data_IF_152069525924
#
_entry.id   IF_152069525924
#
_cell.length_a   1.000
_cell.length_b   1.000
_cell.length_c   1.000
_cell.angle_alpha   90.00
_cell.angle_beta   90.00
_cell.angle_gamma   90.00
#
_symmetry.space_group_name_H-M   'P 1'
#
loop_
_entity.id
_entity.type
_entity.pdbx_description
1 polymer ?
#
# COMPACT_ATOMS: atom_id res chain seq x y z
N UNK A 1 -11.27 7.33 -11.47
CA UNK A 1 -11.41 7.25 -10.06
C UNK A 1 -12.95 7.04 -9.84
N UNK A 2 -12.87 6.48 -8.77
CA UNK A 2 -14.52 6.50 -7.30
C UNK A 2 -14.47 7.64 -7.11
N UNK A 3 -13.72 8.11 -6.06
CA UNK A 3 -13.63 9.35 -5.82
C UNK A 3 -12.12 10.01 -5.83
N UNK A 4 -12.76 10.68 -6.18
CA UNK A 4 -11.34 12.52 -5.98
C UNK A 4 -11.43 13.22 -5.06
N UNK A 5 -10.55 13.33 -4.01
CA UNK A 5 -10.17 14.50 -3.33
C UNK A 5 -9.29 14.97 -3.99
N UNK A 6 -9.23 16.67 -4.36
CA UNK A 6 -8.52 17.49 -5.12
C UNK A 6 -8.23 19.10 -4.08
N UNK A 7 -7.30 18.81 -3.33
CA UNK A 7 -7.32 20.04 -2.20
C UNK A 7 -8.41 20.05 -0.92
N UNK A 8 -9.32 18.85 -0.58
CA UNK A 8 -10.66 18.87 -0.02
C UNK A 8 -10.39 18.83 1.28
N UNK A 9 -11.25 18.43 2.58
CA UNK A 9 -11.11 17.48 3.11
C UNK A 9 -11.99 16.17 3.50
N UNK A 10 -12.03 15.07 3.05
CA UNK A 10 -12.89 14.28 3.61
C UNK A 10 -13.06 13.23 3.97
N UNK A 11 -13.86 12.65 4.54
CA UNK A 11 -14.09 11.57 5.64
C UNK A 11 -14.68 10.68 4.91
N UNK A 12 -14.35 8.94 4.79
CA UNK A 12 -15.25 8.23 4.52
C UNK A 12 -15.32 6.87 5.54
N UNK A 13 -16.57 7.00 5.52
CA UNK A 13 -17.35 5.96 7.10
C UNK A 13 -18.14 5.10 6.39
N UNK A 14 -17.93 3.47 6.37
CA UNK A 14 -18.36 2.28 6.24
C UNK A 14 -18.89 2.14 5.21
N UNK A 15 -18.14 2.92 4.07
CA UNK A 15 -18.24 3.07 2.47
C UNK A 15 -18.05 1.62 1.15
N UNK A 16 -18.35 1.55 0.35
CA UNK A 16 -17.61 0.19 -0.54
C UNK A 16 -17.24 1.19 -2.01
N UNK A 17 -16.73 1.15 -2.40
CA UNK A 17 -15.81 2.05 -3.65
C UNK A 17 -15.24 1.12 -4.46
N UNK A 18 -16.11 0.60 -5.74
CA UNK A 18 -15.23 0.11 -6.45
C UNK A 18 -15.09 0.78 -7.85
N UNK A 19 -13.73 0.67 -8.67
CA UNK A 19 -13.63 1.36 -9.30
C UNK A 19 -12.33 0.98 -10.46
N UNK A 20 -12.37 1.10 -11.70
CA UNK A 20 -11.32 0.80 -12.64
C UNK A 20 -9.97 0.87 -12.66
N UNK A 21 -9.59 2.12 -12.10
CA UNK A 21 -8.18 2.04 -11.59
C UNK A 21 -8.15 2.56 -9.88
N UNK A 22 -8.76 4.11 -9.61
CA UNK A 22 -7.81 4.12 -8.17
C UNK A 22 -9.90 4.47 -7.48
N UNK A 23 -10.16 3.48 -6.83
CA UNK A 23 -11.04 4.03 -5.64
C UNK A 23 -11.19 5.31 -5.23
N UNK A 24 -10.23 5.22 -4.46
CA UNK A 24 -10.01 6.75 -4.06
C UNK A 24 -8.63 7.46 -4.70
N UNK A 25 -8.96 8.57 -4.98
CA UNK A 25 -7.25 9.39 -5.21
C UNK A 25 -7.29 10.32 -4.11
N UNK A 26 -6.70 10.72 -3.74
CA UNK A 26 -6.23 12.08 -2.94
C UNK A 26 -4.90 12.83 -3.19
N UNK A 27 -5.10 13.90 -3.32
CA UNK A 27 -4.31 14.99 -4.25
C UNK A 27 -4.57 16.44 -4.09
N UNK A 28 -3.43 17.14 -4.15
CA UNK A 28 -3.81 18.57 -4.13
C UNK A 28 -3.59 19.63 -2.73
N UNK A 29 -3.25 19.01 -2.30
CA UNK A 29 -3.05 18.97 -0.57
C UNK A 29 -4.19 18.62 0.09
N UNK A 30 -5.12 17.86 -0.20
CA UNK A 30 -6.28 17.42 0.08
C UNK A 30 -6.05 16.39 1.08
N UNK A 31 -6.73 16.43 2.40
CA UNK A 31 -6.81 15.42 3.52
C UNK A 31 -8.00 14.75 3.52
N UNK A 32 -7.50 13.25 3.74
CA UNK A 32 -8.09 11.81 3.53
C UNK A 32 -8.10 11.36 4.86
N UNK A 33 -9.59 11.10 5.36
CA UNK A 33 -9.44 9.80 6.47
C UNK A 33 -10.78 8.79 6.54
N UNK A 34 -10.25 7.73 6.32
CA UNK A 34 -10.73 6.38 5.79
C UNK A 34 -11.18 6.06 7.11
N UNK A 35 -12.15 6.06 8.06
CA UNK A 35 -12.43 4.89 9.32
C UNK A 35 -12.81 4.20 9.28
N UNK A 36 -13.56 3.26 8.12
CA UNK A 36 -13.98 1.84 7.74
C UNK A 36 -14.35 1.98 6.17
N UNK A 37 -14.07 0.60 5.33
CA UNK A 37 -14.86 0.72 3.80
C UNK A 37 -14.13 0.15 3.67
N UNK A 38 -14.58 -0.55 1.97
CA UNK A 38 -14.19 -1.83 1.48
C UNK A 38 -13.96 -1.14 0.04
N UNK A 39 -12.93 -1.27 -0.52
CA UNK A 39 -11.97 -0.24 -1.77
C UNK A 39 -11.71 -1.08 -2.75
N UNK A 40 -11.96 -1.53 -4.01
CA UNK A 40 -11.35 -2.37 -4.71
C UNK A 40 -10.78 -1.41 -6.27
N UNK A 41 -10.13 -2.07 -6.64
CA UNK A 41 -9.99 -1.40 -8.31
C UNK A 41 -9.71 -2.93 -9.23
N UNK A 42 -10.48 -2.73 -10.30
CA UNK A 42 -10.32 -4.04 -11.19
C UNK A 42 -9.81 -3.90 -12.63
N UNK A 43 -8.83 -2.91 -12.86
CA UNK A 43 -7.94 -2.41 -13.98
C UNK A 43 -6.66 -2.46 -14.12
N UNK A 44 -5.90 -3.42 -14.96
CA UNK A 44 -4.60 -3.00 -15.30
C UNK A 44 -4.25 -1.45 -16.10
N UNK A 45 -3.42 -0.61 -15.78
CA UNK A 45 -3.14 0.43 -16.69
C UNK A 45 -2.08 0.05 -18.12
N UNK A 46 -2.51 -0.56 -18.69
CA UNK A 46 -1.69 -0.57 -20.22
C UNK A 46 -0.83 0.21 -20.03
N UNK A 47 -0.41 1.66 -19.46
CA UNK A 47 0.54 2.64 -20.48
C UNK A 47 1.89 2.47 -19.21
N UNK A 48 1.98 1.45 -18.44
CA UNK A 48 2.77 1.44 -17.12
C UNK A 48 2.39 2.63 -16.67
N UNK A 49 1.15 2.82 -16.11
CA UNK A 49 0.77 4.09 -15.06
C UNK A 49 0.30 3.03 -13.68
N UNK A 50 1.06 3.26 -12.94
CA UNK A 50 0.30 2.23 -11.50
C UNK A 50 -1.10 2.70 -11.35
N UNK A 51 -2.00 1.57 -11.29
CA UNK A 51 -3.31 1.46 -10.85
C UNK A 51 -3.65 0.73 -9.69
N UNK A 52 -3.31 1.91 -8.04
CA UNK A 52 -3.45 1.53 -7.14
C UNK A 52 -4.76 1.87 -6.71
N UNK A 53 -5.20 1.06 -5.79
CA UNK A 53 -6.53 1.28 -5.20
C UNK A 53 -6.48 2.74 -4.43
N UNK A 54 -6.24 2.52 -3.22
CA UNK A 54 -5.69 3.99 -2.95
C UNK A 54 -4.51 4.85 -3.26
N UNK A 55 -5.05 5.77 -3.68
CA UNK A 55 -3.60 6.86 -4.10
C UNK A 55 -3.67 7.83 -2.84
N UNK A 56 -2.26 8.44 -2.76
CA UNK A 56 -2.18 9.87 -1.79
C UNK A 56 -0.87 10.18 -2.52
N UNK A 57 -1.00 11.62 -3.29
CA UNK A 57 0.14 12.13 -4.10
C UNK A 57 0.23 13.70 -3.57
N UNK A 58 1.55 14.17 -4.25
CA UNK A 58 1.68 15.19 -3.91
C UNK A 58 2.03 15.98 -2.47
N UNK A 59 2.97 16.98 -2.20
CA UNK A 59 3.54 17.17 -0.94
C UNK A 59 1.75 18.18 -0.17
N UNK A 60 2.16 17.92 1.01
CA UNK A 60 0.96 18.69 1.81
C UNK A 60 -0.12 17.88 1.72
N UNK A 61 -0.49 16.37 1.06
CA UNK A 61 -1.59 15.80 1.08
C UNK A 61 -1.48 14.45 2.13
N UNK A 62 -2.69 14.50 2.39
CA UNK A 62 -2.15 13.47 3.72
C UNK A 62 -3.48 12.64 3.47
N UNK A 63 -2.93 11.18 3.96
CA UNK A 63 -4.29 10.11 4.51
C UNK A 63 -3.95 9.53 5.21
N UNK A 64 -5.53 9.05 6.08
CA UNK A 64 -5.14 8.43 7.30
C UNK A 64 -5.95 7.53 6.97
N UNK A 65 -5.66 5.90 7.24
CA UNK A 65 -6.47 4.97 7.29
C UNK A 65 -6.63 4.21 8.51
N UNK A 66 -7.75 4.62 9.43
CA UNK A 66 -8.01 3.80 10.79
C UNK A 66 -8.40 2.27 10.35
N UNK A 67 -9.28 2.13 9.47
CA UNK A 67 -9.18 0.62 9.14
C UNK A 67 -9.71 0.96 7.97
N UNK A 68 -9.12 -0.32 6.60
CA UNK A 68 -9.68 -0.09 5.50
C UNK A 68 -9.76 -1.71 5.09
N UNK A 69 -10.81 -2.41 3.96
CA UNK A 69 -10.38 -3.86 3.02
C UNK A 69 -9.95 -3.19 2.35
N UNK A 70 -9.07 -3.52 1.58
CA UNK A 70 -8.38 -3.01 -0.12
C UNK A 70 -8.10 -3.81 -0.67
N UNK A 71 -8.41 -3.88 -1.81
CA UNK A 71 -7.93 -5.07 -2.82
C UNK A 71 -7.56 -4.51 -4.08
N UNK A 72 -6.75 -4.45 -4.89
CA UNK A 72 -6.07 -3.65 -6.25
C UNK A 72 -5.62 -5.01 -6.91
N UNK A 73 -5.47 -4.18 -8.09
CA UNK A 73 -5.09 -5.74 -9.40
C UNK A 73 -3.62 -5.04 -9.17
N UNK A 74 -3.18 -3.68 -9.79
CA UNK A 74 -1.27 -3.33 -9.68
C UNK A 74 -1.37 -2.61 -7.58
N UNK A 75 -2.15 -2.65 -7.03
CA UNK A 75 -1.41 -2.53 -5.86
C UNK A 75 -2.79 -2.01 -5.04
N UNK A 76 -2.53 -2.09 -3.90
CA UNK A 76 -3.32 -1.25 -2.84
C UNK A 76 -3.91 0.16 -2.13
N UNK A 77 -2.38 0.44 -1.77
CA UNK A 77 -2.16 1.66 -1.40
C UNK A 77 -0.44 2.11 -2.07
N UNK A 78 -0.67 3.31 -2.79
CA UNK A 78 0.51 4.32 -2.48
C UNK A 78 0.08 5.49 -2.45
N UNK A 79 1.63 5.87 -1.96
CA UNK A 79 1.97 7.11 -1.52
C UNK A 79 3.59 8.12 -2.41
N UNK A 80 3.07 8.74 -2.99
CA UNK A 80 4.17 9.45 -3.97
C UNK A 80 4.09 10.96 -4.05
N UNK A 81 5.54 11.90 -4.44
CA UNK A 81 5.76 12.82 -4.69
C UNK A 81 5.08 13.88 -2.94
N UNK A 82 5.62 13.25 -2.51
CA UNK A 82 5.96 14.15 -1.23
C UNK A 82 4.42 14.07 -0.10
N UNK A 83 3.55 12.88 -0.61
CA UNK A 83 2.10 12.85 0.19
C UNK A 83 2.88 11.54 0.81
N UNK A 84 1.70 12.05 2.34
CA UNK A 84 1.72 11.10 3.49
C UNK A 84 0.93 10.46 3.86
N UNK A 85 1.02 9.29 4.03
CA UNK A 85 -0.08 8.43 4.30
C UNK A 85 0.16 7.56 6.23
N UNK A 86 -0.88 7.44 7.05
CA UNK A 86 -0.94 6.64 7.84
C UNK A 86 -1.94 5.72 7.58
N UNK A 87 -1.10 4.41 8.34
CA UNK A 87 -2.15 3.22 8.09
C UNK A 87 -2.01 2.71 9.39
N UNK A 88 -3.11 2.33 10.29
CA UNK A 88 -3.85 2.13 11.75
C UNK A 88 -3.16 0.60 11.60
N UNK A 89 -4.98 -0.05 10.55
CA UNK A 89 -4.91 -0.92 10.53
C UNK A 89 -5.79 -1.26 9.33
N UNK A 90 -6.15 -2.65 9.28
CA UNK A 90 -6.59 -3.39 7.85
C UNK A 90 -6.26 -4.10 7.12
N UNK A 91 -6.88 -4.78 5.72
CA UNK A 91 -6.39 -5.14 5.22
C UNK A 91 -5.91 -5.05 3.54
N UNK A 92 -4.34 -5.36 2.79
CA UNK A 92 -4.40 -4.63 1.93
C UNK A 92 -3.48 -5.53 0.87
N UNK A 93 -4.43 -5.85 -0.01
CA UNK A 93 -4.08 -6.86 -0.49
C UNK A 93 -4.29 -6.46 -2.45
N UNK A 94 -3.19 -7.27 -3.04
CA UNK A 94 -3.26 -7.03 -4.76
C UNK A 94 -3.70 -8.48 -5.14
N UNK A 95 -4.19 -8.92 -6.21
CA UNK A 95 -3.74 -9.89 -6.84
C UNK A 95 -3.85 -9.98 -8.46
N UNK A 96 -3.10 -10.45 -8.80
CA UNK A 96 -2.41 -10.67 -10.19
C UNK A 96 -4.19 -11.30 -11.22
N UNK A 97 -4.37 -10.36 -12.32
CA UNK A 97 -5.50 -11.14 -13.15
C UNK A 97 -4.78 -11.90 -14.81
N UNK A 98 -3.43 -11.79 -14.79
CA UNK A 98 -2.75 -11.63 -16.14
C UNK A 98 -1.64 -12.71 -16.12
N UNK A 99 -0.91 -12.82 -14.77
CA UNK A 99 0.25 -13.59 -14.79
C UNK A 99 1.87 -12.73 -15.67
N UNK A 100 1.06 -11.61 -15.78
CA UNK A 100 2.50 -11.05 -16.50
C UNK A 100 2.77 -9.82 -16.06
N UNK A 101 2.37 -9.33 -14.90
CA UNK A 101 3.22 -7.88 -14.56
C UNK A 101 3.84 -8.13 -13.25
N UNK A 102 5.32 -6.98 -13.01
CA UNK A 102 5.99 -6.71 -12.21
C UNK A 102 5.42 -5.44 -11.62
N UNK A 103 5.25 -5.54 -10.26
CA UNK A 103 4.96 -4.23 -9.38
C UNK A 103 3.52 -4.61 -9.08
N UNK A 104 3.44 -5.49 -7.92
CA UNK A 104 1.90 -5.39 -7.15
C UNK A 104 2.56 -5.79 -5.53
N UNK A 105 2.24 -4.16 -5.04
CA UNK A 105 2.60 -4.41 -3.48
C UNK A 105 1.37 -3.87 -2.66
N UNK A 106 1.06 -4.55 -1.08
CA UNK A 106 -0.02 -4.21 -0.42
C UNK A 106 0.11 -2.49 -0.43
N UNK A 107 1.73 -1.98 -0.10
CA UNK A 107 1.72 -0.72 0.22
C UNK A 107 2.93 0.02 -0.57
N UNK A 108 2.90 0.88 -1.17
CA UNK A 108 3.84 1.30 -2.79
C UNK A 108 4.12 2.76 -1.64
N UNK A 109 5.33 3.31 -1.43
CA UNK A 109 6.31 4.26 -1.18
C UNK A 109 6.87 4.73 -1.73
N UNK A 110 6.85 6.08 -2.67
CA UNK A 110 7.63 6.30 -4.14
C UNK A 110 7.95 7.88 -4.20
N UNK A 111 8.39 7.93 -4.52
CA UNK A 111 9.18 9.28 -5.32
C UNK A 111 8.88 10.64 -4.35
N UNK A 112 9.35 10.68 -2.67
CA UNK A 112 9.76 11.56 -1.95
C UNK A 112 8.13 11.12 -0.98
N UNK A 113 7.35 10.15 -1.23
CA UNK A 113 6.09 9.85 -0.66
C UNK A 113 7.00 9.32 0.82
N UNK A 114 5.95 9.22 2.13
CA UNK A 114 6.15 8.83 3.40
C UNK A 114 4.71 8.59 3.71
N UNK A 115 5.38 7.09 4.49
CA UNK A 115 4.16 6.26 4.95
C UNK A 115 4.64 5.83 6.77
N UNK A 116 3.42 5.60 7.51
CA UNK A 116 3.60 5.21 8.78
C UNK A 116 3.05 4.11 8.78
N UNK A 117 3.13 3.28 8.88
CA UNK A 117 2.15 1.55 9.25
C UNK A 117 2.27 0.92 10.82
N UNK A 118 1.27 1.68 11.86
CA UNK A 118 0.84 1.11 12.72
C UNK A 118 0.34 -0.30 13.22
N UNK A 119 -0.01 -0.52 12.54
CA UNK A 119 -1.08 -2.43 12.19
C UNK A 119 -1.24 -2.73 10.68
N UNK A 120 -2.00 -3.59 10.29
CA UNK A 120 -2.43 -4.16 9.33
C UNK A 120 -1.87 -5.30 8.74
N UNK A 121 -2.84 -6.06 7.63
CA UNK A 121 -1.86 -7.04 6.63
C UNK A 121 -1.64 -6.83 5.97
N UNK A 122 -0.79 -7.13 5.10
CA UNK A 122 -0.67 -6.67 3.72
C UNK A 122 0.18 -7.73 2.76
N UNK A 123 -0.98 -8.12 2.07
CA UNK A 123 -0.16 -9.21 1.33
C UNK A 123 -0.02 -8.93 -0.01
N UNK A 124 1.04 -9.46 -1.09
CA UNK A 124 1.15 -9.47 -2.68
C UNK A 124 0.75 -10.66 -3.25
N UNK A 125 -0.11 -10.70 -4.36
CA UNK A 125 -0.33 -11.78 -4.57
C UNK A 125 0.85 -12.25 -6.15
N UNK A 126 1.85 -13.03 -6.27
CA UNK A 126 2.04 -13.64 -7.41
C UNK A 126 3.86 -13.35 -7.58
N UNK A 127 4.14 -11.95 -7.10
CA UNK A 127 5.92 -11.79 -7.42
C UNK A 127 6.68 -10.52 -6.70
N UNK A 128 6.11 -9.97 -6.35
CA UNK A 128 6.74 -8.18 -5.74
C UNK A 128 6.55 -8.26 -4.19
N UNK A 129 6.82 -6.70 -3.89
CA UNK A 129 6.77 -7.15 -2.25
C UNK A 129 5.78 -6.54 -1.92
N UNK A 130 5.49 -6.93 -0.70
CA UNK A 130 4.37 -6.60 0.31
C UNK A 130 4.17 -5.03 0.77
N UNK A 131 5.72 -4.29 1.17
CA UNK A 131 5.78 -2.91 1.17
C UNK A 131 6.95 -2.81 0.10
N UNK A 132 6.56 -1.47 -0.89
CA UNK A 132 7.86 -1.30 -1.59
C UNK A 132 8.28 0.34 -1.19
N UNK A 133 9.27 0.34 -1.30
CA UNK A 133 10.08 1.66 -0.77
C UNK A 133 11.23 2.28 -2.26
N UNK A 134 10.67 3.10 -2.66
CA UNK A 134 11.51 3.75 -3.45
C UNK A 134 11.04 2.98 -5.23
N UNK A 135 11.81 4.07 -6.50
CA UNK A 135 11.69 2.94 -7.44
C UNK A 135 12.71 2.19 -7.64
N UNK A 136 12.41 1.13 -8.80
CA UNK A 136 13.26 -0.02 -9.19
C UNK A 136 14.84 0.61 -9.83
N UNK A 137 15.67 -0.20 -9.10
CA UNK A 137 17.20 0.65 -9.57
C UNK A 137 17.79 1.81 -9.21
N UNK A 138 18.82 2.49 -10.19
CA UNK A 138 19.71 2.86 -9.29
C UNK A 138 19.14 4.33 -8.63
N UNK A 139 17.61 4.71 -9.06
CA UNK A 139 16.98 6.05 -8.70
C UNK A 139 16.74 6.18 -7.27
N UNK A 140 16.69 4.77 -6.30
CA UNK A 140 16.73 4.52 -5.23
C UNK A 140 17.23 4.94 -3.94
N UNK A 141 18.67 5.37 -4.58
CA UNK A 141 19.61 6.36 -3.54
C UNK A 141 19.57 7.49 -3.87
N UNK A 142 19.12 8.18 -4.82
CA UNK A 142 18.21 9.50 -5.12
C UNK A 142 16.77 9.52 -3.98
N UNK A 143 15.98 8.87 -4.08
CA UNK A 143 14.82 8.72 -3.65
C UNK A 143 14.39 9.21 -2.55
N UNK A 144 14.04 9.56 -1.97
CA UNK A 144 14.42 10.64 -0.04
C UNK A 144 12.77 9.70 0.64
N UNK A 145 11.85 8.78 -0.04
CA UNK A 145 11.26 8.28 0.38
C UNK A 145 11.33 7.66 1.86
N UNK A 146 10.07 7.23 2.95
CA UNK A 146 10.43 6.99 3.90
C UNK A 146 9.59 6.04 4.50
N UNK A 147 9.72 5.30 4.73
CA UNK A 147 8.32 4.10 5.83
C UNK A 147 8.99 3.76 6.94
N UNK A 148 8.32 3.72 8.09
CA UNK A 148 8.52 3.70 9.20
C UNK A 148 7.01 2.27 9.23
N UNK A 149 7.48 1.09 9.99
CA UNK A 149 7.05 0.29 9.98
C UNK A 149 7.04 0.30 11.82
N UNK A 150 5.98 0.17 12.33
CA UNK A 150 5.53 0.13 13.94
C UNK A 150 4.96 -0.94 14.16
N UNK A 151 4.06 -1.52 13.59
CA UNK A 151 3.17 -2.85 13.33
C UNK A 151 2.93 -3.33 12.16
N UNK A 152 1.59 -4.27 11.82
CA UNK A 152 1.31 -4.65 10.90
C UNK A 152 1.80 -6.37 10.74
N UNK A 153 1.47 -6.97 9.74
CA UNK A 153 1.54 -8.43 9.31
C UNK A 153 2.10 -8.45 7.79
N UNK A 154 3.00 -9.32 7.42
CA UNK A 154 3.08 -8.98 6.18
C UNK A 154 3.61 -10.37 6.00
N UNK A 155 2.08 -10.72 4.53
CA UNK A 155 2.48 -11.90 4.67
C UNK A 155 2.63 -12.43 3.29
N UNK A 156 3.25 -13.70 3.34
CA UNK A 156 3.16 -14.78 1.81
C UNK A 156 4.70 -15.09 1.31
N UNK A 157 5.22 -13.93 2.10
CA UNK A 157 6.66 -13.65 0.61
C UNK A 157 8.16 -13.73 1.56
N UNK A 158 8.65 -14.01 3.11
CA UNK A 158 9.46 -13.41 3.31
C UNK A 158 9.77 -12.49 3.74
N UNK A 159 10.68 -12.01 4.83
CA UNK A 159 11.54 -10.74 4.97
C UNK A 159 12.75 -10.01 3.60
N UNK A 160 12.96 -11.24 2.75
CA UNK A 160 13.09 -11.03 1.83
C UNK A 160 12.50 -9.98 0.29
N UNK A 161 11.34 -10.36 0.59
CA UNK A 161 10.12 -9.56 -0.24
C UNK A 161 9.21 -8.70 0.45
N UNK A 162 9.89 -7.83 1.43
CA UNK A 162 9.38 -6.59 1.46
C UNK A 162 9.62 -5.18 0.94
N UNK A 163 10.69 -5.25 -0.05
CA UNK A 163 11.15 -4.45 -0.80
C UNK A 163 11.93 -5.34 -1.69
N UNK A 164 11.62 -4.23 -3.37
CA UNK A 164 12.62 -4.44 -4.11
C UNK A 164 13.69 -4.14 -4.57
N UNK A 165 14.44 -3.21 -3.46
CA UNK A 165 15.88 -2.74 -3.84
C UNK A 165 16.46 -1.72 -2.88
N UNK A 166 15.57 -1.30 -1.61
CA UNK A 166 15.91 -0.60 -0.41
C UNK A 166 15.40 -1.58 0.84
N UNK A 167 16.58 -1.56 1.46
CA UNK A 167 16.50 -2.85 2.63
C UNK A 167 15.28 -1.74 3.67
N UNK A 168 14.28 -2.14 3.93
CA UNK A 168 13.03 -1.64 4.51
C UNK A 168 13.82 -2.08 6.84
N UNK A 169 13.44 -1.41 7.05
CA UNK A 169 14.10 -1.61 8.91
C UNK A 169 12.74 -1.27 9.25
N UNK A 170 12.60 -1.97 10.35
CA UNK A 170 11.17 -1.33 11.17
C UNK A 170 11.49 -0.54 11.97
N UNK A 171 10.92 0.33 12.62
CA UNK A 171 10.60 1.76 13.12
C UNK A 171 12.12 1.33 14.44
N UNK A 172 12.32 2.48 15.12
CA UNK A 172 13.28 2.34 16.70
C UNK A 172 12.33 1.34 17.23
N UNK A 173 12.94 0.63 18.27
CA UNK A 173 12.18 -0.34 19.03
C UNK A 173 11.37 -1.30 18.57
N UNK A 174 11.07 -1.19 17.19
CA UNK A 174 10.38 -2.70 16.96
C UNK A 174 11.67 -3.90 16.06
N UNK A 175 10.83 -4.74 15.73
CA UNK A 175 12.05 -5.59 15.24
C UNK A 175 10.89 -6.54 14.11
N UNK A 176 11.63 -6.69 13.03
CA UNK A 176 10.64 -8.12 12.59
C UNK A 176 10.70 -9.67 13.14
N UNK A 177 9.40 -10.35 13.28
CA UNK A 177 9.48 -11.97 13.79
C UNK A 177 9.13 -12.62 12.70
N UNK A 178 9.57 -13.80 12.42
CA UNK A 178 8.89 -14.82 11.26
C UNK A 178 7.88 -15.59 12.63
N UNK A 179 6.61 -15.16 11.72
CA UNK A 179 6.00 -16.24 12.23
C UNK A 179 5.57 -17.81 12.04
N UNK A 180 5.91 -18.45 12.86
CA UNK A 180 5.85 -20.31 12.07
C UNK A 180 4.56 -20.32 11.58
N UNK A 181 4.11 -20.95 10.82
CA UNK A 181 3.30 -21.24 9.74
C UNK A 181 2.42 -22.16 10.47
N UNK A 182 1.30 -22.23 10.63
CA UNK A 182 0.47 -23.37 11.39
C UNK A 182 0.62 -24.80 10.42
N UNK A 183 1.48 -25.51 11.07
CA UNK A 183 1.65 -26.83 10.69
C UNK A 183 0.28 -27.04 11.05
N UNK A 184 -0.48 -27.59 9.73
CA UNK A 184 -1.96 -28.62 9.79
C UNK A 184 -1.54 -30.13 10.08
N UNK A 185 -1.31 -30.31 11.29
CA UNK A 185 -1.09 -32.13 11.25
C UNK A 185 -2.82 -33.00 10.42
N UNK A 186 -2.56 -33.38 9.87
CA UNK A 186 -4.01 -34.82 9.22
C UNK A 186 -4.02 -35.04 10.35
N UNK A 187 -5.16 -35.28 11.56
CA UNK A 187 -5.41 -35.82 12.35
C UNK A 187 -5.81 -37.52 11.81
N UNK A 188 -4.56 -38.51 11.93
CA UNK A 188 -4.99 -39.88 11.84
C UNK A 188 -6.60 -40.66 12.48
#
# INVERSE_FOLDING_TARGET
SGILNNGGKVVLEDCTVNAAFYAVANQGGGSLIVNNGKFSSTAHNGNGQWAYCIRTLGEGTETVINYAEVSGVQGAVTVDSGGKVTINDGIFSTYDLSGTGNNFHGLAVLADGHAVVNGGKFYSEGHDYCVRLGDDGAAAASDPSTVELKGGYFGDMGLDKINGGTTITPAAGYKFEQLAEPIVEQST
#
